data_IF_922921692692
#
_entry.id   IF_922921692692
#
_cell.length_a   1.000
_cell.length_b   1.000
_cell.length_c   1.000
_cell.angle_alpha   90.00
_cell.angle_beta   90.00
_cell.angle_gamma   90.00
#
_symmetry.space_group_name_H-M   'P 1'
#
loop_
_entity.id
_entity.type
_entity.pdbx_description
1 polymer ?
#
# COMPACT_ATOMS: atom_id res chain seq x y z
N UNK A 1 3.35 19.63 14.02
CA UNK A 1 3.66 18.59 13.50
C UNK A 1 2.59 18.30 13.44
N UNK A 2 1.49 18.37 11.82
CA UNK A 2 0.61 17.98 11.80
C UNK A 2 -1.08 19.06 12.50
N UNK A 3 -2.17 19.60 12.28
CA UNK A 3 -2.54 20.11 12.18
C UNK A 3 -2.86 20.06 14.57
N UNK A 4 -2.87 18.76 14.90
CA UNK A 4 -3.02 18.29 16.10
C UNK A 4 -1.66 18.84 16.94
N UNK A 5 -0.44 19.46 16.29
CA UNK A 5 0.47 20.05 17.41
C UNK A 5 0.15 21.48 16.83
N UNK A 6 -0.71 22.28 15.96
CA UNK A 6 -0.77 23.48 15.59
C UNK A 6 -1.13 24.33 16.76
N UNK A 7 -1.73 24.32 17.82
CA UNK A 7 -2.39 25.29 18.91
C UNK A 7 -0.97 25.52 19.52
N UNK A 8 0.12 24.58 19.86
CA UNK A 8 1.13 25.21 20.52
C UNK A 8 2.39 26.12 19.42
N UNK A 9 2.05 26.35 18.46
CA UNK A 9 2.62 26.97 17.34
C UNK A 9 2.34 28.59 17.38
N UNK A 10 0.74 28.65 17.22
CA UNK A 10 -0.04 29.46 17.50
C UNK A 10 0.08 29.99 18.81
N UNK A 11 -0.20 29.50 20.10
CA UNK A 11 0.55 29.78 21.13
C UNK A 11 1.59 30.62 21.58
N UNK A 12 2.31 29.74 20.82
CA UNK A 12 4.15 30.78 20.95
C UNK A 12 4.36 31.79 20.04
N UNK A 13 3.78 32.11 19.13
CA UNK A 13 3.32 33.79 18.38
C UNK A 13 2.84 34.33 18.98
N UNK A 14 1.92 34.69 20.21
CA UNK A 14 1.12 34.91 20.99
C UNK A 14 2.20 35.76 22.09
N UNK A 15 2.80 34.31 22.58
CA UNK A 15 3.23 34.63 24.13
C UNK A 15 4.87 34.67 24.02
N UNK A 16 5.47 34.19 22.76
CA UNK A 16 7.11 34.43 23.00
C UNK A 16 6.84 34.22 21.22
N UNK A 17 7.08 36.14 20.80
CA UNK A 17 6.64 36.10 19.34
C UNK A 17 8.56 35.83 18.80
N UNK A 18 9.67 35.91 19.88
CA UNK A 18 11.17 35.79 19.28
C UNK A 18 11.33 34.64 19.26
N UNK A 19 10.25 33.49 19.03
CA UNK A 19 10.59 32.43 18.74
C UNK A 19 10.67 32.04 17.49
N UNK A 20 11.19 31.53 16.99
CA UNK A 20 10.44 31.14 15.33
C UNK A 20 9.71 29.40 15.34
N UNK A 21 8.66 29.79 14.65
CA UNK A 21 8.07 28.57 14.48
C UNK A 21 8.04 27.93 13.25
N UNK A 22 8.03 26.78 13.08
CA UNK A 22 8.14 25.46 11.49
C UNK A 22 6.81 24.68 11.93
N UNK A 23 5.66 24.78 11.11
CA UNK A 23 4.77 23.86 10.93
C UNK A 23 4.97 22.75 9.76
N UNK A 24 5.05 21.60 10.17
CA UNK A 24 4.93 20.46 8.69
C UNK A 24 3.58 19.90 8.78
N UNK A 25 3.00 19.56 7.80
CA UNK A 25 2.29 18.58 7.26
C UNK A 25 2.37 17.78 6.62
N UNK A 26 1.71 16.52 6.61
CA UNK A 26 2.33 15.36 5.63
C UNK A 26 0.83 15.23 4.62
N UNK A 27 -0.05 15.30 5.14
CA UNK A 27 -1.25 15.01 4.19
C UNK A 27 -2.43 16.11 5.14
N UNK A 28 -3.06 17.09 3.79
CA UNK A 28 -3.58 18.22 4.56
C UNK A 28 -5.18 17.45 4.97
N UNK A 29 -5.86 17.99 6.38
CA UNK A 29 -7.12 17.55 6.52
C UNK A 29 -7.98 17.36 5.50
N UNK A 30 -8.04 18.20 4.52
CA UNK A 30 -9.19 18.54 3.37
C UNK A 30 -8.61 17.33 2.88
N UNK A 31 -7.43 17.38 1.86
CA UNK A 31 -7.26 16.36 1.04
C UNK A 31 -7.19 14.86 0.71
N UNK A 32 -7.21 15.11 2.74
CA UNK A 32 -7.82 13.58 3.28
C UNK A 32 -8.99 12.83 3.13
N UNK A 33 -9.70 14.22 3.54
CA UNK A 33 -11.28 13.80 3.83
C UNK A 33 -12.19 13.77 2.07
N UNK A 34 -11.39 14.71 1.09
CA UNK A 34 -11.85 15.04 -0.63
C UNK A 34 -11.81 13.51 -0.85
N UNK A 35 -10.28 12.72 -0.85
CA UNK A 35 -10.36 11.27 -1.23
C UNK A 35 -10.80 10.26 -0.56
N UNK A 36 -11.09 10.65 0.72
CA UNK A 36 -11.84 9.32 1.68
C UNK A 36 -13.46 9.29 1.14
N UNK A 37 -14.11 10.50 0.45
CA UNK A 37 -15.31 10.54 0.71
C UNK A 37 -15.55 10.24 -1.20
N UNK A 38 -14.53 10.11 -2.19
CA UNK A 38 -14.28 9.10 -3.19
C UNK A 38 -14.68 10.82 -4.19
N UNK A 39 -14.56 11.81 -3.84
CA UNK A 39 -14.52 13.18 -4.38
C UNK A 39 -13.27 13.56 -5.25
N UNK A 40 -13.44 13.74 -6.94
CA UNK A 40 -11.70 14.17 -7.79
C UNK A 40 -11.30 14.79 -7.16
N UNK A 41 -9.97 14.49 -6.11
CA UNK A 41 -8.96 15.19 -5.36
C UNK A 41 -8.22 16.44 -6.73
N UNK A 42 -7.79 15.58 -7.66
CA UNK A 42 -6.67 15.60 -8.31
C UNK A 42 -6.80 17.33 -9.27
N UNK A 43 -7.80 16.54 -9.87
CA UNK A 43 -8.17 17.54 -11.38
C UNK A 43 -9.07 18.58 -11.12
N UNK A 44 -9.57 18.37 -9.96
CA UNK A 44 -10.41 19.47 -9.50
C UNK A 44 -10.43 20.17 -8.78
N UNK A 45 -8.91 20.11 -7.57
CA UNK A 45 -8.45 20.36 -6.59
C UNK A 45 -8.71 22.33 -6.70
N UNK A 46 -8.06 23.07 -7.85
CA UNK A 46 -8.49 24.41 -7.72
C UNK A 46 -10.02 24.61 -7.59
N UNK A 47 -11.21 23.92 -7.61
CA UNK A 47 -12.10 24.33 -7.44
C UNK A 47 -12.81 24.16 -6.29
N UNK A 48 -12.14 23.61 -5.28
CA UNK A 48 -12.90 23.43 -3.88
C UNK A 48 -12.80 24.42 -3.02
N UNK A 49 -13.99 25.02 -2.81
CA UNK A 49 -14.22 25.68 -1.47
C UNK A 49 -13.35 24.87 -0.25
N UNK A 50 -12.49 25.10 0.49
CA UNK A 50 -11.98 23.92 1.45
C UNK A 50 -12.55 24.28 2.74
N UNK A 51 -12.92 25.56 3.22
CA UNK A 51 -14.34 25.84 4.46
C UNK A 51 -15.48 25.44 4.30
N UNK A 52 -16.06 25.60 2.81
CA UNK A 52 -17.48 25.07 2.45
C UNK A 52 -17.55 23.35 3.06
N UNK A 53 -16.18 22.43 2.67
CA UNK A 53 -16.68 21.10 2.78
C UNK A 53 -15.84 21.07 3.71
N UNK A 54 -14.88 21.90 4.58
CA UNK A 54 -15.28 21.47 5.98
C UNK A 54 -16.29 21.37 7.23
N UNK A 55 -16.87 22.71 6.69
CA UNK A 55 -18.09 22.25 7.51
C UNK A 55 -19.27 21.11 7.06
N UNK A 56 -18.92 20.78 5.32
CA UNK A 56 -19.86 19.41 4.96
C UNK A 56 -19.75 18.29 6.31
N UNK A 57 -18.14 17.93 5.59
CA UNK A 57 -17.64 17.02 6.61
C UNK A 57 -17.64 16.48 7.92
N UNK A 58 -18.08 18.33 8.56
CA UNK A 58 -17.60 18.17 10.11
C UNK A 58 -16.43 17.83 10.59
N UNK A 59 -15.28 18.63 9.79
CA UNK A 59 -13.35 18.49 9.92
C UNK A 59 -13.48 20.24 10.41
N UNK A 60 -14.42 21.19 10.24
CA UNK A 60 -14.03 22.45 10.27
C UNK A 60 -12.68 22.60 11.46
N UNK A 61 -13.24 22.49 12.44
CA UNK A 61 -11.89 22.60 13.73
C UNK A 61 -10.79 22.46 13.50
N UNK A 62 -10.57 21.10 12.57
CA UNK A 62 -9.15 20.30 12.50
C UNK A 62 -8.61 21.49 11.55
N UNK A 63 -9.21 21.64 10.10
CA UNK A 63 -9.02 22.24 8.77
C UNK A 63 -8.53 23.32 9.28
N UNK A 64 -9.59 24.23 10.41
CA UNK A 64 -9.10 26.12 10.72
C UNK A 64 -7.91 26.05 11.66
N UNK A 65 -7.79 24.97 12.23
CA UNK A 65 -6.80 24.94 13.40
C UNK A 65 -4.88 24.83 12.16
N UNK A 66 -5.14 23.79 10.95
CA UNK A 66 -4.04 23.71 10.58
C UNK A 66 -4.08 24.65 9.11
N UNK A 67 -4.97 24.98 8.92
CA UNK A 67 -4.59 26.17 8.25
C UNK A 67 -4.33 27.55 8.73
N UNK A 68 -4.71 28.07 9.66
CA UNK A 68 -3.97 29.27 10.74
C UNK A 68 -2.52 29.01 10.80
N UNK A 69 -2.14 27.16 11.41
CA UNK A 69 -0.72 27.10 11.94
C UNK A 69 0.03 27.67 10.24
N UNK A 70 -0.26 26.73 9.41
CA UNK A 70 0.13 27.52 7.64
C UNK A 70 0.12 29.00 7.68
N UNK A 71 -0.48 29.27 7.98
CA UNK A 71 -0.65 30.73 8.03
C UNK A 71 0.65 31.52 8.57
N UNK A 72 0.46 31.22 9.60
CA UNK A 72 1.37 32.03 10.34
C UNK A 72 2.46 31.33 10.92
N UNK A 73 3.01 29.97 10.78
CA UNK A 73 4.14 29.63 10.77
C UNK A 73 5.31 30.29 10.06
N UNK A 74 6.68 30.61 10.96
CA UNK A 74 7.35 31.26 9.96
C UNK A 74 8.57 30.34 8.91
N UNK A 75 7.70 29.45 9.07
CA UNK A 75 8.45 28.15 7.98
C UNK A 75 7.23 26.86 7.48
N UNK A 76 6.96 26.61 6.62
CA UNK A 76 5.57 25.98 6.56
C UNK A 76 6.13 24.95 5.73
N UNK A 77 5.65 23.58 5.42
CA UNK A 77 7.13 22.37 5.37
C UNK A 77 6.06 21.30 5.11
N UNK A 78 5.99 20.62 3.95
CA UNK A 78 5.27 19.46 3.82
C UNK A 78 6.39 18.12 2.82
N UNK A 79 5.66 17.21 2.76
CA UNK A 79 6.86 15.78 2.40
C UNK A 79 6.95 15.83 0.50
N UNK A 80 5.64 16.34 -0.22
CA UNK A 80 6.47 15.82 -1.55
C UNK A 80 5.36 16.83 -2.22
N UNK A 81 5.66 17.14 -3.45
CA UNK A 81 5.33 17.66 -4.55
C UNK A 81 3.52 17.26 -4.21
N UNK A 82 2.82 16.05 -4.23
CA UNK A 82 1.14 16.18 -3.75
C UNK A 82 0.42 17.06 -2.81
N UNK A 83 1.36 17.21 -1.38
CA UNK A 83 0.36 17.76 -0.05
C UNK A 83 1.07 18.81 -0.53
N UNK A 84 1.67 19.46 -1.47
CA UNK A 84 2.67 20.35 -1.25
C UNK A 84 1.23 21.80 -2.53
N UNK A 85 0.59 21.07 -3.60
CA UNK A 85 -0.63 21.25 -3.95
C UNK A 85 -1.25 21.43 -3.18
N UNK A 86 -2.31 20.63 -2.48
CA UNK A 86 -3.04 20.65 -1.61
C UNK A 86 -2.56 21.44 -0.90
N UNK A 87 -2.27 21.88 -0.17
CA UNK A 87 -1.51 23.08 0.98
C UNK A 87 -1.93 24.75 0.13
N UNK A 88 -1.24 24.33 -1.29
CA UNK A 88 -2.12 25.66 -2.03
C UNK A 88 -3.35 26.10 -2.05
N UNK A 89 -3.74 25.32 -2.35
CA UNK A 89 -5.24 25.21 -3.04
C UNK A 89 -6.12 25.32 -1.55
N UNK A 90 -5.72 24.13 -0.94
CA UNK A 90 -6.96 24.13 0.28
C UNK A 90 -6.51 24.94 1.83
N UNK A 91 -5.09 25.05 1.72
CA UNK A 91 -4.89 26.02 2.75
C UNK A 91 -4.56 27.19 2.41
N UNK A 92 -4.79 27.63 1.19
CA UNK A 92 -4.10 28.81 1.08
C UNK A 92 -2.73 29.42 1.47
N UNK A 93 -1.54 28.50 1.13
CA UNK A 93 -0.57 28.83 1.21
C UNK A 93 0.87 27.58 0.57
N UNK A 94 1.60 28.55 -0.34
CA UNK A 94 2.37 27.52 -0.48
C UNK A 94 3.66 27.58 0.61
N UNK A 95 4.05 26.14 0.39
CA UNK A 95 4.96 25.49 1.30
C UNK A 95 6.10 26.42 1.27
N UNK A 96 6.92 26.70 2.40
CA UNK A 96 8.22 27.28 2.09
C UNK A 96 9.08 26.08 1.68
N UNK A 97 9.25 25.00 2.12
CA UNK A 97 9.98 23.67 1.16
C UNK A 97 9.58 22.62 1.60
N UNK A 98 9.27 21.43 0.40
CA UNK A 98 9.39 20.16 0.31
C UNK A 98 10.39 19.37 1.54
N UNK A 99 10.29 18.52 2.09
CA UNK A 99 10.92 17.97 2.85
C UNK A 99 10.92 16.41 3.00
N UNK A 100 11.36 15.26 1.86
CA UNK A 100 11.04 14.04 1.83
C UNK A 100 11.20 13.28 3.04
N UNK A 101 10.38 12.59 3.46
CA UNK A 101 10.24 11.44 4.61
C UNK A 101 11.76 10.66 4.36
N UNK A 102 12.33 10.58 5.35
CA UNK A 102 13.65 9.51 5.58
C UNK A 102 13.25 8.34 6.14
N UNK A 103 14.63 7.67 5.82
CA UNK A 103 14.04 5.69 5.87
C UNK A 103 15.45 5.51 6.99
N UNK A 104 15.46 5.15 8.02
CA UNK A 104 16.52 4.73 8.64
C UNK A 104 16.73 3.15 8.00
N UNK A 105 18.09 2.75 7.29
CA UNK A 105 17.68 1.06 6.52
C UNK A 105 18.59 0.61 7.30
N UNK A 106 19.56 0.70 8.43
CA UNK A 106 20.28 -0.17 9.20
C UNK A 106 19.82 -1.02 10.02
N UNK A 107 18.45 -1.79 10.15
CA UNK A 107 17.79 -2.75 10.26
C UNK A 107 17.82 -3.71 9.01
N UNK A 108 17.60 -3.45 7.82
CA UNK A 108 17.97 -4.11 6.33
C UNK A 108 18.61 -5.08 6.41
N UNK A 109 18.40 -6.58 6.18
CA UNK A 109 19.69 -7.53 6.51
C UNK A 109 20.58 -7.12 5.04
N UNK A 110 21.53 -7.66 4.61
CA UNK A 110 22.31 -7.70 3.63
C UNK A 110 22.46 -8.92 3.23
N UNK A 111 23.48 -9.03 1.74
CA UNK A 111 23.72 -10.54 1.55
C UNK A 111 23.07 -11.87 1.81
N UNK A 112 24.24 -12.49 1.91
CA UNK A 112 23.42 -13.61 2.14
C UNK A 112 22.59 -13.99 3.47
N UNK A 113 22.05 -13.00 4.77
CA UNK A 113 21.20 -12.69 5.60
C UNK A 113 19.87 -13.18 4.71
N UNK A 114 19.89 -11.63 4.03
CA UNK A 114 19.02 -11.37 3.21
C UNK A 114 18.58 -12.44 2.18
N UNK A 115 19.50 -12.84 1.46
CA UNK A 115 19.05 -14.41 0.76
C UNK A 115 18.42 -15.13 1.52
N UNK A 116 19.28 -15.90 2.68
CA UNK A 116 18.43 -16.99 3.76
C UNK A 116 16.52 -16.24 3.89
N UNK A 117 16.76 -15.20 4.35
CA UNK A 117 15.28 -14.58 5.03
C UNK A 117 14.64 -14.35 3.62
N UNK A 118 14.76 -14.21 2.25
CA UNK A 118 13.95 -14.44 0.93
C UNK A 118 13.51 -15.88 1.04
N UNK A 119 14.41 -16.55 0.95
CA UNK A 119 14.07 -18.03 1.22
C UNK A 119 13.11 -18.80 2.05
N UNK A 120 13.31 -18.64 3.00
CA UNK A 120 12.37 -19.08 4.30
C UNK A 120 10.84 -17.92 4.23
N UNK A 121 10.95 -17.07 3.92
CA UNK A 121 9.13 -16.15 3.75
C UNK A 121 9.05 -16.80 2.28
N UNK A 122 9.61 -17.33 1.08
CA UNK A 122 9.40 -17.56 -0.04
C UNK A 122 8.64 -18.75 0.45
N UNK A 123 9.15 -19.66 1.14
CA UNK A 123 8.46 -20.98 1.45
C UNK A 123 7.58 -21.36 1.90
N UNK A 124 7.40 -20.18 3.13
CA UNK A 124 6.09 -19.78 3.67
C UNK A 124 4.87 -19.24 3.41
N UNK A 125 5.55 -18.33 2.50
CA UNK A 125 4.28 -18.36 1.58
C UNK A 125 3.48 -18.96 0.96
N UNK A 126 4.58 -20.15 0.06
CA UNK A 126 4.00 -20.84 -0.83
C UNK A 126 3.20 -21.85 -0.31
N UNK A 127 3.97 -22.09 1.31
CA UNK A 127 3.50 -23.66 1.87
C UNK A 127 2.03 -23.02 2.65
N UNK A 128 1.86 -21.37 2.78
CA UNK A 128 0.51 -20.94 3.42
C UNK A 128 -0.42 -21.08 2.28
N UNK A 129 -0.49 -20.72 1.67
CA UNK A 129 -1.13 -20.66 0.33
C UNK A 129 -1.69 -22.06 -0.58
N UNK A 130 -0.88 -23.16 -0.50
CA UNK A 130 -0.69 -24.61 -0.81
C UNK A 130 -2.04 -24.74 -0.02
N UNK A 131 -1.63 -24.67 1.23
CA UNK A 131 -2.72 -25.29 2.38
C UNK A 131 -3.95 -24.66 1.99
N UNK A 132 -3.84 -23.33 1.72
CA UNK A 132 -5.58 -23.02 1.92
C UNK A 132 -6.39 -23.03 0.76
N UNK A 133 -5.37 -23.05 -0.73
CA UNK A 133 -5.96 -23.27 -1.57
C UNK A 133 -6.57 -24.94 -1.96
N UNK A 134 -5.88 -25.44 -1.39
CA UNK A 134 -5.37 -26.61 -2.00
C UNK A 134 -4.89 -27.32 -3.44
N UNK A 135 -3.68 -26.28 -3.43
CA UNK A 135 -3.42 -26.08 -4.57
C UNK A 135 -1.63 -26.73 -4.36
N UNK A 136 -0.91 -27.08 -5.50
CA UNK A 136 0.36 -26.95 -5.24
C UNK A 136 1.33 -26.14 -5.84
N UNK A 137 1.37 -25.42 -5.53
CA UNK A 137 2.40 -24.07 -6.10
C UNK A 137 3.75 -24.84 -6.14
N UNK A 138 4.31 -24.42 -7.50
CA UNK A 138 5.56 -24.61 -8.00
C UNK A 138 6.90 -23.65 -7.13
N UNK A 139 8.10 -24.17 -6.73
CA UNK A 139 9.24 -22.95 -6.50
C UNK A 139 9.53 -21.49 -7.03
N UNK A 140 9.39 -21.55 -8.66
CA UNK A 140 9.23 -20.46 -9.48
C UNK A 140 8.00 -19.59 -9.50
N UNK A 141 6.61 -20.15 -9.02
CA UNK A 141 5.86 -19.11 -9.16
C UNK A 141 5.99 -17.98 -8.68
N UNK A 142 5.69 -16.93 -9.14
CA UNK A 142 5.64 -15.31 -8.91
C UNK A 142 4.87 -14.95 -7.73
N UNK A 143 5.62 -14.37 -6.54
CA UNK A 143 4.52 -14.23 -6.01
C UNK A 143 4.49 -12.30 -5.64
N UNK A 144 3.62 -11.77 -6.11
CA UNK A 144 3.11 -10.03 -6.04
C UNK A 144 2.27 -9.90 -4.89
N UNK A 145 2.91 -8.78 -4.29
CA UNK A 145 1.97 -8.35 -3.00
C UNK A 145 1.67 -7.09 -2.81
N UNK A 146 0.51 -6.30 -1.96
CA UNK A 146 0.29 -5.34 -1.60
C UNK A 146 0.20 -5.32 0.02
N UNK A 147 0.05 -4.49 0.33
CA UNK A 147 0.25 -3.91 1.94
C UNK A 147 -0.06 -2.54 2.16
N UNK A 148 -0.53 -2.58 3.70
CA UNK A 148 -0.48 -1.04 4.42
C UNK A 148 -1.97 -1.09 5.28
N UNK A 149 -2.58 0.15 5.06
CA UNK A 149 -3.91 0.19 5.87
C UNK A 149 -4.77 -0.53 5.17
N UNK A 150 -6.03 -0.73 4.98
CA UNK A 150 -7.11 -1.12 4.82
C UNK A 150 -7.72 0.18 4.07
N UNK A 151 -7.49 0.61 3.31
CA UNK A 151 -7.98 2.07 2.55
C UNK A 151 -8.33 1.42 1.08
N UNK A 152 -9.30 0.93 0.41
CA UNK A 152 -9.77 -0.09 -0.39
C UNK A 152 -9.16 0.27 -1.89
N UNK A 153 -9.99 1.87 -2.45
CA UNK A 153 -9.55 2.44 -3.37
C UNK A 153 -8.18 3.46 -3.28
N UNK A 154 -8.00 4.21 -2.09
CA UNK A 154 -6.79 5.05 -2.00
C UNK A 154 -5.49 4.31 -1.84
N UNK A 155 -5.25 3.25 -1.11
CA UNK A 155 -4.26 2.32 -1.48
C UNK A 155 -4.24 1.70 -2.66
N UNK A 156 -5.13 1.83 -3.66
CA UNK A 156 -4.94 1.07 -4.63
C UNK A 156 -5.41 -0.28 -4.79
N UNK A 157 -6.17 -1.07 -4.08
CA UNK A 157 -6.09 -2.52 -3.35
C UNK A 157 -7.76 -2.78 -4.45
N UNK A 158 -8.08 -1.96 -4.75
CA UNK A 158 -9.12 -2.23 -5.63
C UNK A 158 -8.83 -1.83 -7.83
N UNK A 159 -7.66 -1.42 -7.66
CA UNK A 159 -6.74 -1.55 -9.06
C UNK A 159 -5.79 -2.82 -9.38
N UNK A 160 -5.51 -2.91 -8.19
CA UNK A 160 -4.81 -4.28 -7.68
C UNK A 160 -5.44 -5.60 -7.82
N UNK A 161 -6.38 -5.52 -7.49
CA UNK A 161 -7.28 -6.72 -7.44
C UNK A 161 -7.70 -6.91 -9.10
N UNK A 162 -8.24 -5.67 -9.81
CA UNK A 162 -8.51 -5.68 -10.76
C UNK A 162 -7.24 -5.80 -12.19
N UNK A 163 -6.28 -5.60 -11.80
CA UNK A 163 -5.10 -6.33 -13.02
C UNK A 163 -5.26 -7.37 -12.59
N UNK A 164 -5.22 -8.21 -11.68
CA UNK A 164 -4.95 -9.76 -11.12
C UNK A 164 -6.41 -10.80 -11.97
N UNK A 165 -7.58 -10.06 -12.27
CA UNK A 165 -8.56 -10.21 -13.08
C UNK A 165 -8.38 -10.27 -14.50
N UNK A 166 -7.85 -9.33 -14.69
CA UNK A 166 -7.47 -8.79 -16.08
C UNK A 166 -5.96 -9.64 -16.50
N UNK A 167 -5.04 -10.20 -15.39
CA UNK A 167 -4.14 -11.01 -15.93
C UNK A 167 -4.53 -12.55 -16.17
N UNK A 168 -5.18 -12.97 -14.77
CA UNK A 168 -6.23 -14.21 -15.02
C UNK A 168 -7.27 -14.50 -16.12
N UNK A 169 -7.85 -13.60 -17.02
CA UNK A 169 -7.85 -13.64 -17.97
C UNK A 169 -7.42 -13.99 -19.33
N UNK A 170 -6.09 -13.67 -19.31
CA UNK A 170 -4.85 -14.61 -20.20
C UNK A 170 -4.19 -15.78 -19.83
N UNK A 171 -3.44 -16.20 -21.35
CA UNK A 171 -2.94 -17.07 -21.10
C UNK A 171 -1.74 -16.77 -20.60
N UNK A 172 -1.47 -17.51 -19.05
CA UNK A 172 0.07 -17.37 -19.09
C UNK A 172 0.61 -18.84 -18.32
N UNK A 173 2.00 -18.70 -18.77
CA UNK A 173 2.64 -19.95 -18.62
C UNK A 173 3.06 -20.37 -17.03
N UNK A 174 2.93 -19.37 -16.32
CA UNK A 174 3.44 -19.49 -14.66
C UNK A 174 2.48 -18.80 -13.72
N UNK A 175 2.67 -19.65 -12.66
CA UNK A 175 1.78 -19.30 -11.66
C UNK A 175 1.93 -18.22 -10.87
N UNK A 176 0.77 -17.50 -10.17
CA UNK A 176 0.89 -16.03 -9.80
C UNK A 176 0.53 -16.13 -8.55
N UNK A 177 1.38 -16.10 -7.30
CA UNK A 177 0.21 -16.19 -6.16
C UNK A 177 0.64 -14.23 -5.99
N UNK A 178 -0.85 -13.72 -5.34
CA UNK A 178 -1.00 -12.53 -4.71
C UNK A 178 -1.20 -12.14 -3.59
N UNK A 179 -0.86 -11.65 -2.63
CA UNK A 179 -0.79 -11.64 -1.19
C UNK A 179 -1.26 -9.84 -0.93
N UNK A 180 -2.90 -9.93 -0.32
CA UNK A 180 -3.10 -8.84 0.00
C UNK A 180 -3.00 -9.12 1.56
N UNK A 181 -1.66 -8.39 1.80
CA UNK A 181 -1.76 -8.25 3.61
C UNK A 181 -2.23 -6.19 4.21
N UNK A 182 -3.79 -6.51 4.54
CA UNK A 182 -4.21 -5.18 5.10
C UNK A 182 -5.14 -5.31 5.72
N UNK A 183 -4.39 -5.41 6.96
CA UNK A 183 -5.85 -5.35 8.49
C UNK A 183 -7.07 -4.94 8.15
N UNK A 184 -7.63 -5.82 8.86
CA UNK A 184 -9.57 -5.59 8.64
C UNK A 184 -9.69 -6.45 10.12
N UNK A 185 -10.90 -5.78 10.47
CA UNK A 185 -11.76 -6.34 11.31
C UNK A 185 -11.69 -7.92 11.61
N UNK A 186 -11.37 -8.76 12.43
CA UNK A 186 -11.33 -10.13 12.26
C UNK A 186 -11.77 -10.92 13.55
N UNK A 187 -12.35 -12.07 13.40
CA UNK A 187 -12.54 -12.97 14.46
C UNK A 187 -12.32 -14.07 15.47
N UNK A 188 -10.81 -13.93 14.71
CA UNK A 188 -9.74 -15.33 14.49
C UNK A 188 -8.72 -15.58 13.39
N UNK A 189 -8.30 -16.52 14.03
CA UNK A 189 -7.06 -17.42 12.85
C UNK A 189 -7.95 -18.03 12.25
N UNK A 190 -8.22 -18.68 11.12
CA UNK A 190 -8.74 -20.00 10.57
C UNK A 190 -7.89 -21.20 11.24
N UNK A 191 -8.87 -21.91 12.14
CA UNK A 191 -8.46 -23.52 12.71
C UNK A 191 -8.38 -23.93 12.08
N UNK A 192 -9.17 -24.65 11.40
CA UNK A 192 -8.75 -25.86 9.66
C UNK A 192 -7.70 -25.69 9.31
N UNK A 193 -7.26 -24.04 8.79
CA UNK A 193 -5.84 -24.00 8.22
C UNK A 193 -4.27 -23.74 9.91
N UNK A 194 -4.75 -23.46 10.72
CA UNK A 194 -3.70 -23.71 11.56
C UNK A 194 -3.46 -25.33 12.08
N UNK A 195 -4.40 -26.32 11.97
CA UNK A 195 -4.40 -27.55 12.43
C UNK A 195 -3.48 -28.08 10.95
N UNK A 196 -4.20 -27.74 10.12
CA UNK A 196 -3.39 -28.69 8.89
C UNK A 196 -1.84 -28.12 8.41
N UNK A 197 -1.63 -26.91 9.17
CA UNK A 197 -0.52 -26.38 8.58
C UNK A 197 1.02 -26.98 9.68
N UNK A 198 0.02 -27.69 10.97
CA UNK A 198 0.54 -28.57 12.10
C UNK A 198 0.86 -30.01 11.50
N UNK A 199 -0.57 -30.52 11.35
CA UNK A 199 -0.80 -31.80 10.82
C UNK A 199 -1.47 -32.04 9.67
N UNK A 200 -0.46 -31.94 8.16
CA UNK A 200 -1.23 -32.06 6.79
C UNK A 200 -2.36 -33.41 6.56
N UNK A 201 -2.07 -34.28 7.54
CA UNK A 201 -3.62 -35.52 7.69
C UNK A 201 -4.92 -35.12 8.00
N UNK A 202 -4.45 -33.48 8.72
CA UNK A 202 -6.04 -32.89 8.91
C UNK A 202 -6.93 -32.19 7.59
N UNK A 203 -7.79 -32.25 7.20
CA UNK A 203 -8.42 -31.53 5.95
C UNK A 203 -8.45 -30.30 6.38
N UNK A 204 -8.36 -29.27 5.52
CA UNK A 204 -8.66 -27.96 5.14
C UNK A 204 -10.44 -28.12 5.55
N UNK A 205 -11.22 -27.27 5.96
CA UNK A 205 -12.86 -27.27 5.89
C UNK A 205 -13.13 -26.31 4.20
N UNK A 206 -13.73 -27.94 3.80
CA UNK A 206 -14.49 -27.41 2.37
C UNK A 206 -15.13 -25.55 2.16
N UNK A 207 -15.73 -25.61 3.07
CA UNK A 207 -16.95 -24.39 3.17
C UNK A 207 -16.77 -23.34 3.26
N UNK A 208 -14.85 -23.07 3.71
CA UNK A 208 -13.93 -22.27 4.09
C UNK A 208 -13.35 -21.42 2.81
N UNK A 209 -13.34 -20.21 3.02
CA UNK A 209 -12.74 -19.11 1.68
C UNK A 209 -11.78 -19.80 1.30
N UNK A 210 -10.96 -19.66 0.13
CA UNK A 210 -9.32 -20.33 0.36
C UNK A 210 -8.64 -19.40 -0.04
N UNK A 211 -9.39 -18.28 -0.36
CA UNK A 211 -8.49 -17.01 -0.07
C UNK A 211 -7.79 -16.47 1.31
N UNK A 212 -8.84 -16.50 2.15
CA UNK A 212 -8.85 -16.09 3.37
C UNK A 212 -8.05 -16.70 4.49
N UNK A 213 -6.59 -15.94 5.11
CA UNK A 213 -6.14 -17.08 5.97
C UNK A 213 -6.90 -16.61 7.62
N UNK A 214 -7.88 -15.42 7.76
CA UNK A 214 -8.46 -15.30 8.95
C UNK A 214 -10.05 -14.89 9.18
N UNK A 215 -10.71 -15.23 9.86
CA UNK A 215 -12.37 -15.55 9.69
C UNK A 215 -12.11 -13.89 9.88
N UNK A 216 -13.36 -12.89 8.99
CA UNK A 216 -13.75 -11.59 8.79
C UNK A 216 -14.78 -11.36 10.03
N UNK A 217 -15.17 -10.17 11.15
CA UNK A 217 -16.13 -9.81 11.45
C UNK A 217 -16.90 -9.64 10.46
N UNK A 218 -17.65 -8.81 9.31
CA UNK A 218 -18.15 -8.31 8.74
C UNK A 218 -18.18 -8.93 7.01
N UNK A 219 -17.62 -10.19 6.96
CA UNK A 219 -17.08 -10.71 5.51
C UNK A 219 -17.89 -10.67 4.45
N UNK A 220 -19.28 -10.70 4.46
CA UNK A 220 -19.91 -10.17 3.42
C UNK A 220 -19.65 -8.48 2.73
N UNK A 221 -19.56 -8.07 3.81
CA UNK A 221 -19.63 -6.44 3.42
C UNK A 221 -17.96 -5.89 2.80
N UNK A 222 -16.95 -7.04 3.19
CA UNK A 222 -15.56 -6.49 3.12
C UNK A 222 -14.73 -6.50 1.37
N UNK A 223 -14.47 -5.63 0.71
CA UNK A 223 -14.39 -5.01 -0.57
C UNK A 223 -13.43 -5.88 -0.88
N UNK A 224 -12.64 -6.70 -0.41
CA UNK A 224 -11.45 -7.31 -0.80
C UNK A 224 -12.34 -8.63 -1.18
N UNK A 225 -13.22 -9.65 -0.01
CA UNK A 225 -13.39 -10.77 -0.02
C UNK A 225 -14.55 -10.41 -1.30
N UNK A 226 -15.34 -9.84 -1.29
CA UNK A 226 -16.21 -9.40 -1.96
C UNK A 226 -15.79 -9.10 -3.62
N UNK A 227 -14.61 -8.34 -3.55
CA UNK A 227 -14.07 -8.29 -5.15
C UNK A 227 -13.87 -9.79 -5.40
N UNK A 228 -12.65 -10.52 -5.17
CA UNK A 228 -12.50 -12.28 -4.85
C UNK A 228 -13.47 -13.13 -5.79
N UNK A 229 -14.97 -12.89 -4.64
CA UNK A 229 -16.02 -13.95 -4.79
C UNK A 229 -16.15 -13.26 -5.75
N UNK A 230 -16.52 -14.76 -6.58
CA UNK A 230 -17.38 -14.37 -7.94
C UNK A 230 -16.90 -14.18 -8.97
N UNK A 231 -15.51 -14.16 -9.38
CA UNK A 231 -14.43 -13.66 -10.02
C UNK A 231 -13.77 -15.22 -10.28
N UNK A 232 -12.99 -14.98 -11.47
CA UNK A 232 -11.51 -15.77 -11.94
C UNK A 232 -11.22 -16.04 -10.72
N UNK A 233 -10.91 -15.29 -9.66
CA UNK A 233 -9.43 -15.79 -8.92
C UNK A 233 -10.28 -16.22 -7.63
N UNK A 234 -11.57 -16.51 -7.58
CA UNK A 234 -11.87 -17.39 -6.71
C UNK A 234 -11.78 -19.11 -7.20
N UNK A 235 -11.26 -19.31 -8.26
CA UNK A 235 -11.94 -20.56 -8.66
C UNK A 235 -10.35 -21.15 -8.94
N UNK A 236 -10.53 -22.43 -8.86
CA UNK A 236 -8.82 -23.66 -8.87
C UNK A 236 -8.91 -23.60 -10.56
N UNK A 237 -9.40 -22.95 -11.79
CA UNK A 237 -9.28 -22.94 -13.02
C UNK A 237 -7.90 -22.00 -13.37
N UNK A 238 -7.78 -20.64 -12.43
CA UNK A 238 -6.98 -19.82 -12.55
C UNK A 238 -5.40 -20.23 -12.01
N UNK A 239 -4.28 -19.80 -12.84
CA UNK A 239 -2.94 -19.84 -12.42
C UNK A 239 -2.95 -18.55 -12.01
N UNK A 240 -4.10 -17.55 -11.75
CA UNK A 240 -3.66 -16.03 -10.41
C UNK A 240 -4.41 -16.56 -9.15
N UNK A 241 -4.09 -16.73 -7.98
CA UNK A 241 -4.50 -17.05 -6.75
C UNK A 241 -3.80 -15.64 -5.87
N UNK A 242 -5.20 -15.67 -5.09
CA UNK A 242 -5.01 -14.67 -4.19
C UNK A 242 -5.09 -15.13 -2.79
N UNK A 243 -4.34 -14.42 -2.10
CA UNK A 243 -4.13 -14.55 -0.36
C UNK A 243 -4.59 -13.36 0.10
N UNK A 244 -5.70 -13.63 0.70
CA UNK A 244 -6.04 -12.34 1.84
C UNK A 244 -5.43 -12.33 3.22
N UNK A 245 -4.53 -11.88 3.86
CA UNK A 245 -4.28 -11.98 4.98
C UNK A 245 -4.83 -10.34 5.43
N UNK A 246 -5.71 -10.58 6.45
CA UNK A 246 -6.79 -9.49 7.19
C UNK A 246 -6.01 -9.00 8.37
N UNK A 247 -4.25 -9.13 8.22
CA UNK A 247 -4.21 -9.24 10.38
C UNK A 247 -2.93 -8.55 9.68
N UNK A 248 -2.29 -7.95 10.89
CA UNK A 248 -0.79 -7.53 11.09
C UNK A 248 -0.12 -8.47 11.32
N UNK A 249 0.94 -8.45 10.31
CA UNK A 249 2.05 -9.56 10.73
C UNK A 249 3.35 -9.12 11.30
N UNK A 250 2.85 -9.61 12.84
CA UNK A 250 3.81 -9.08 13.84
C UNK A 250 4.77 -10.31 14.21
N UNK A 251 5.00 -11.39 13.93
CA UNK A 251 5.74 -12.40 13.94
C UNK A 251 4.58 -13.58 14.79
N UNK A 252 3.69 -12.86 14.94
CA UNK A 252 2.70 -14.05 15.98
C UNK A 252 1.20 -13.70 15.32
N UNK A 253 0.82 -13.67 14.06
CA UNK A 253 -0.15 -13.86 13.14
C UNK A 253 -1.53 -15.74 13.42
N UNK A 254 -0.63 -16.25 14.20
CA UNK A 254 -1.23 -17.51 14.15
C UNK A 254 -1.13 -17.96 13.01
N UNK A 255 -0.76 -17.82 11.72
CA UNK A 255 -0.59 -18.49 10.51
C UNK A 255 0.80 -18.55 9.87
N UNK A 256 1.60 -17.10 9.86
CA UNK A 256 2.65 -17.09 9.07
C UNK A 256 3.76 -17.52 10.29
N UNK A 257 3.32 -16.47 11.20
CA UNK A 257 4.36 -16.11 12.49
C UNK A 257 5.83 -15.18 11.90
N UNK A 258 5.45 -14.79 10.75
CA UNK A 258 6.88 -14.37 11.06
C UNK A 258 6.13 -12.75 10.51
N UNK A 259 7.54 -11.70 11.05
CA UNK A 259 7.28 -10.51 10.99
C UNK A 259 7.30 -9.56 9.48
N UNK A 260 6.42 -8.57 9.38
CA UNK A 260 6.07 -8.01 7.65
C UNK A 260 7.39 -8.10 7.21
N UNK A 261 8.61 -7.17 7.74
CA UNK A 261 9.63 -6.88 6.96
C UNK A 261 10.31 -8.67 6.69
N UNK A 262 10.31 -9.47 7.55
CA UNK A 262 10.99 -10.69 6.88
C UNK A 262 9.79 -11.05 5.48
N UNK A 263 8.99 -11.24 6.20
CA UNK A 263 7.64 -11.77 4.92
C UNK A 263 7.96 -10.69 3.47
N UNK A 264 8.33 -9.52 3.64
CA UNK A 264 8.53 -8.34 2.11
C UNK A 264 9.41 -8.99 1.44
N UNK A 265 10.57 -9.38 2.24
CA UNK A 265 12.14 -10.25 1.20
C UNK A 265 11.67 -11.27 0.30
N UNK A 266 10.62 -11.82 0.68
CA UNK A 266 10.55 -13.04 0.18
C UNK A 266 9.18 -12.80 -0.86
N UNK A 267 8.81 -11.65 -1.35
CA UNK A 267 8.02 -10.74 -2.00
C UNK A 267 8.98 -11.13 -3.90
N UNK A 268 8.57 -11.00 -4.70
CA UNK A 268 9.27 -10.88 -6.48
C UNK A 268 9.10 -9.37 -6.94
N UNK A 269 7.45 -8.46 -6.39
CA UNK A 269 7.06 -7.76 -7.09
C UNK A 269 6.31 -7.17 -5.90
N UNK A 270 6.07 -6.11 -5.31
CA UNK A 270 4.83 -5.13 -5.07
C UNK A 270 4.64 -4.34 -5.78
N UNK A 271 3.10 -4.02 -5.01
CA UNK A 271 2.09 -3.14 -6.03
C UNK A 271 1.41 -2.25 -5.19
N UNK A 272 1.86 -1.04 -5.04
CA UNK A 272 1.34 0.11 -4.63
C UNK A 272 0.78 1.07 -4.92
N UNK A 273 -0.31 0.62 -5.81
CA UNK A 273 -0.85 1.66 -6.91
C UNK A 273 -2.13 2.57 -6.17
N UNK A 274 -0.96 3.50 -5.25
CA UNK A 274 -2.44 4.28 -4.25
C UNK A 274 -2.66 5.28 -5.38
N UNK A 275 -3.90 6.01 -4.87
CA UNK A 275 -4.64 7.04 -5.31
C UNK A 275 -4.61 8.29 -4.40
N UNK A 276 -4.27 7.70 -3.01
CA UNK A 276 -4.34 9.40 -2.01
C UNK A 276 -3.02 8.65 -0.91
N UNK A 277 -1.84 9.25 -1.95
CA UNK A 277 -0.39 8.50 -1.00
C UNK A 277 0.66 10.13 -0.82
N UNK A 278 0.53 10.57 0.28
CA UNK A 278 1.37 12.30 0.53
C UNK A 278 2.81 11.57 -0.06
N UNK A 279 2.89 10.29 0.87
CA UNK A 279 4.83 9.86 0.63
C UNK A 279 4.63 8.69 -0.01
N UNK A 280 4.56 7.84 0.89
CA UNK A 280 4.23 6.16 0.36
C UNK A 280 5.80 5.95 0.76
N UNK A 281 5.16 4.97 2.56
CA UNK A 281 6.62 4.30 3.04
C UNK A 281 6.87 2.81 2.85
N UNK A 282 5.81 2.19 1.70
CA UNK A 282 5.30 0.98 1.53
C UNK A 282 6.74 0.47 0.39
N UNK A 283 6.54 1.21 -0.85
CA UNK A 283 7.09 0.93 -2.06
C UNK A 283 8.50 1.53 -1.53
N UNK A 284 9.26 2.42 -0.59
CA UNK A 284 10.09 2.64 0.01
C UNK A 284 10.70 1.74 0.58
N UNK A 285 9.94 1.07 1.73
CA UNK A 285 10.46 -0.26 2.14
C UNK A 285 11.22 -1.35 1.31
N UNK A 286 10.11 -1.57 0.36
CA UNK A 286 10.26 -2.78 -0.67
C UNK A 286 11.60 -2.70 -1.45
N UNK A 287 11.95 -1.69 -1.65
CA UNK A 287 13.11 -1.17 -2.97
C UNK A 287 14.45 -1.25 -1.39
N UNK A 288 14.67 -0.49 -0.20
CA UNK A 288 15.29 -0.92 1.08
C UNK A 288 15.70 -2.25 1.38
N UNK A 289 14.28 -3.60 0.61
CA UNK A 289 14.53 -5.15 0.95
C UNK A 289 15.08 -5.86 -0.51
N UNK A 290 15.32 -4.50 -1.29
CA UNK A 290 15.83 -5.08 -2.67
C UNK A 290 14.19 -5.87 -3.50
N UNK A 291 13.50 -5.01 -3.34
CA UNK A 291 12.29 -6.12 -3.67
C UNK A 291 11.48 -5.14 -5.08
N UNK A 292 11.31 -5.19 -5.90
CA UNK A 292 11.30 -3.98 -7.14
C UNK A 292 9.46 -3.81 -6.74
N UNK A 293 9.17 -2.32 -6.91
CA UNK A 293 7.94 -1.87 -7.03
C UNK A 293 6.93 -1.15 -8.06
N UNK A 294 6.00 -1.78 -7.83
CA UNK A 294 4.97 -0.56 -8.33
C UNK A 294 4.20 0.47 -7.52
N UNK A 295 4.79 2.16 -7.97
CA UNK A 295 3.78 2.98 -7.16
C UNK A 295 3.47 4.21 -8.33
N UNK A 296 2.62 5.06 -8.15
CA UNK A 296 1.95 6.07 -8.87
C UNK A 296 2.50 7.28 -8.80
N UNK A 297 1.89 8.08 -9.81
CA UNK A 297 2.25 9.64 -10.08
C UNK A 297 1.83 10.32 -8.79
N UNK A 298 0.73 9.74 -8.46
CA UNK A 298 0.02 10.24 -7.10
C UNK A 298 0.65 9.57 -5.65
N UNK A 299 1.63 9.09 -5.53
CA UNK A 299 2.45 8.91 -4.41
C UNK A 299 3.48 9.73 -4.38
N UNK A 300 4.13 10.69 -2.95
CA UNK A 300 5.48 11.41 -3.39
C UNK A 300 6.27 10.66 -3.47
N UNK A 301 6.60 9.44 -3.05
CA UNK A 301 7.80 8.47 -2.93
C UNK A 301 7.98 8.24 -4.73
N UNK A 302 7.00 7.68 -5.23
CA UNK A 302 7.00 7.73 -6.83
C UNK A 302 7.58 9.24 -7.76
N UNK A 303 6.85 10.44 -7.30
CA UNK A 303 7.93 11.21 -7.99
C UNK A 303 8.99 11.72 -7.45
N UNK A 304 9.14 11.38 -6.05
CA UNK A 304 10.49 11.65 -5.80
C UNK A 304 11.51 11.07 -6.61
N UNK A 305 11.35 9.19 -6.99
CA UNK A 305 11.67 8.33 -7.61
C UNK A 305 11.67 9.01 -8.87
N UNK A 306 10.81 9.36 -9.62
CA UNK A 306 10.73 9.98 -10.83
C UNK A 306 11.43 10.59 -11.30
N UNK A 307 12.41 11.72 -10.00
CA UNK A 307 13.36 13.07 -10.34
C UNK A 307 15.05 12.31 -10.33
N UNK A 308 14.80 10.99 -10.12
CA UNK A 308 15.68 10.55 -9.82
C UNK A 308 16.80 9.76 -11.67
N UNK A 309 17.89 9.59 -11.29
CA UNK A 309 18.93 9.57 -12.76
C UNK A 309 18.57 7.64 -12.65
N UNK A 310 18.58 7.30 -12.13
CA UNK A 310 18.34 5.42 -11.95
C UNK A 310 17.08 5.71 -11.13
N UNK A 311 16.38 4.66 -11.80
CA UNK A 311 15.20 3.74 -10.69
C UNK A 311 15.04 2.94 -11.53
N UNK A 312 15.35 2.14 -11.70
CA UNK A 312 15.50 0.50 -12.02
C UNK A 312 14.77 -0.52 -10.97
N UNK A 313 13.73 -1.35 -11.18
CA UNK A 313 12.88 -2.05 -9.97
C UNK A 313 12.21 -0.85 -9.60
N UNK A 314 11.75 0.34 -9.95
CA UNK A 314 10.38 1.19 -9.65
C UNK A 314 9.85 1.62 -10.89
N UNK A 315 8.84 0.92 -10.76
CA UNK A 315 7.45 1.22 -11.40
C UNK A 315 6.58 2.77 -11.57
N UNK A 316 6.56 3.66 -11.95
CA UNK A 316 5.68 4.32 -11.67
C UNK A 316 4.81 4.33 -13.03
N UNK A 317 3.94 4.58 -12.31
CA UNK A 317 2.39 4.32 -13.05
C UNK A 317 1.48 5.71 -13.23
N UNK A 318 1.26 5.96 -14.05
CA UNK A 318 0.58 7.21 -14.26
C UNK A 318 -0.82 7.22 -13.39
N UNK A 319 -1.45 8.08 -12.22
CA UNK A 319 -2.74 7.86 -11.91
C UNK A 319 -3.45 9.13 -11.80
N UNK A 320 -4.41 9.18 -12.02
CA UNK A 320 -5.52 10.41 -12.02
C UNK A 320 -6.78 10.15 -11.63
N UNK A 321 -7.55 11.04 -11.07
CA UNK A 321 -8.71 10.73 -10.95
C UNK A 321 -9.62 9.89 -11.44
N UNK A 322 -9.37 9.40 -12.75
CA UNK A 322 -10.53 8.55 -13.48
C UNK A 322 -10.32 7.82 -14.29
N UNK A 323 -8.56 7.27 -14.03
CA UNK A 323 -7.77 6.28 -15.01
C UNK A 323 -7.64 4.90 -14.32
N UNK A 324 -8.19 4.68 -13.43
CA UNK A 324 -8.61 3.48 -12.50
C UNK A 324 -8.58 2.29 -13.91
N UNK A 325 -8.94 2.10 -14.67
CA UNK A 325 -8.88 1.21 -15.52
C UNK A 325 -7.17 0.61 -16.14
N UNK A 326 -6.76 1.78 -16.87
CA UNK A 326 -5.72 2.15 -17.61
C UNK A 326 -4.43 1.69 -16.91
N UNK A 327 -4.25 2.07 -15.19
CA UNK A 327 -3.88 1.27 -14.50
C UNK A 327 -3.79 0.27 -13.93
N UNK A 328 -5.03 -0.85 -14.06
CA UNK A 328 -5.09 -1.75 -13.56
C UNK A 328 -4.39 -2.60 -15.07
N UNK A 329 -4.68 -1.77 -16.09
CA UNK A 329 -4.02 -2.31 -17.78
C UNK A 329 -2.75 -2.47 -17.28
N UNK A 330 -1.94 -1.45 -16.93
CA UNK A 330 -0.44 -0.83 -16.93
C UNK A 330 0.08 -2.05 -14.98
N UNK A 331 -0.40 -2.16 -14.78
CA UNK A 331 -0.06 -2.93 -13.44
C UNK A 331 -0.05 -4.59 -14.31
N UNK A 332 -1.15 -4.78 -14.54
CA UNK A 332 -1.10 -6.41 -15.74
C UNK A 332 0.03 -6.66 -16.51
N UNK A 333 0.61 -5.49 -17.33
CA UNK A 333 1.75 -5.67 -17.92
C UNK A 333 2.86 -5.21 -17.40
N UNK A 334 3.09 -4.53 -16.61
CA UNK A 334 4.44 -4.61 -15.30
C UNK A 334 4.25 -6.37 -14.59
N UNK A 335 3.23 -6.90 -14.25
CA UNK A 335 3.29 -8.22 -13.86
C UNK A 335 4.18 -9.40 -14.90
N UNK A 336 3.43 -9.36 -16.12
CA UNK A 336 3.59 -10.03 -16.97
C UNK A 336 5.23 -10.09 -17.44
N UNK A 337 5.91 -8.68 -17.70
CA UNK A 337 7.54 -8.46 -17.85
C UNK A 337 8.08 -9.19 -16.48
N UNK A 338 7.62 -9.01 -15.43
CA UNK A 338 8.21 -9.70 -14.14
C UNK A 338 8.26 -11.45 -14.18
N UNK A 339 7.02 -11.96 -14.98
CA UNK A 339 7.10 -13.28 -15.33
C UNK A 339 7.95 -13.94 -16.32
N UNK A 340 7.98 -13.25 -16.75
CA UNK A 340 9.24 -13.05 -18.21
C UNK A 340 10.89 -13.14 -17.98
N UNK A 341 10.64 -12.75 -16.57
CA UNK A 341 12.15 -12.03 -16.40
C UNK A 341 13.08 -13.57 -16.01
N UNK A 342 13.97 -13.56 -16.37
CA UNK A 342 15.07 -14.55 -15.88
C UNK A 342 15.57 -14.17 -14.36
N UNK A 343 16.70 -15.26 -14.06
CA UNK A 343 17.13 -15.13 -12.63
C UNK A 343 18.11 -13.35 -13.10
N UNK A 344 19.15 -13.53 -13.62
CA UNK A 344 19.73 -11.98 -14.16
C UNK A 344 18.86 -11.07 -14.11
N UNK A 345 17.94 -10.85 -14.70
CA UNK A 345 17.09 -9.82 -15.34
C UNK A 345 16.43 -9.02 -13.38
N UNK A 346 15.98 -10.61 -13.30
CA UNK A 346 15.48 -10.03 -11.62
C UNK A 346 16.42 -9.53 -10.39
N UNK A 347 18.05 -10.08 -10.39
CA UNK A 347 19.23 -10.14 -9.71
C UNK A 347 18.73 -8.09 -10.51
N UNK A 348 19.37 -7.93 -11.59
CA UNK A 348 19.12 -6.31 -11.97
C UNK A 348 18.07 -5.88 -11.41
N UNK A 349 17.03 -5.90 -11.01
CA UNK A 349 15.80 -4.98 -10.54
C UNK A 349 15.71 -5.40 -9.16
N UNK A 350 16.03 -6.06 -8.58
CA UNK A 350 16.34 -6.08 -7.47
C UNK A 350 17.56 -4.77 -6.44
N UNK A 351 18.36 -4.83 -7.65
CA UNK A 351 19.65 -4.26 -7.12
C UNK A 351 19.55 -2.82 -6.68
#
# INVERSE_FOLDING_TARGET
HEWMAAAGSLYLRDHAPYVATVFSTHATVMGRCIAGNRLPLYNDLHKFNADELARQFHVMAKHSLEKSAATYADAFLTVSDIPANECKYLLGREVTRITPNGFENGFVPSGKELDAQRATARAKMLEVASATWGYNFQPDTLIVGTSGRYEYRNKGIDVFLESLKQLAATNINRDVLAIVAVPAGITGVRQDLVQHLADKSVAIDPAQKRFLTHYLEAEAWDQVSQSIEGSILSTNASRVKVLFVPTYLNGNDGVFNIPYYEMLAGVDLTVFASYYEPWGYTPLESVAYGVPTVTTTLAGFGMWVAKQANHEGVDIIRRDDYNEREVAFHITDVIKRYMDMDAAAMAKARA
#
